data_IF_685432707577
#
_entry.id   IF_685432707577
#
_cell.length_a   1.000
_cell.length_b   1.000
_cell.length_c   1.000
_cell.angle_alpha   90.00
_cell.angle_beta   90.00
_cell.angle_gamma   90.00
#
_symmetry.space_group_name_H-M   'P 1'
#
loop_
_entity.id
_entity.type
_entity.pdbx_description
1 polymer ?
#
# COMPACT_ATOMS: atom_id res chain seq x y z
N UNK A 1 -0.53 18.53 -8.99
CA UNK A 1 0.76 17.47 -8.06
C UNK A 1 1.97 17.54 -8.44
N UNK A 2 2.58 18.24 -7.39
CA UNK A 2 3.70 18.61 -7.57
C UNK A 2 4.58 17.36 -7.61
N UNK A 3 5.48 17.00 -8.21
CA UNK A 3 6.57 15.38 -8.24
C UNK A 3 6.87 15.39 -6.69
N UNK A 4 6.44 14.68 -6.36
CA UNK A 4 7.39 13.95 -4.94
C UNK A 4 8.56 13.81 -5.40
N UNK A 5 9.26 12.81 -6.45
CA UNK A 5 10.52 12.30 -6.85
C UNK A 5 11.30 14.08 -6.72
N UNK A 6 10.86 14.99 -7.38
CA UNK A 6 11.64 16.27 -7.70
C UNK A 6 12.09 16.81 -6.13
N UNK A 7 11.13 16.58 -4.95
CA UNK A 7 11.46 17.37 -3.77
C UNK A 7 12.71 16.84 -2.67
N UNK A 8 12.84 15.28 -2.84
CA UNK A 8 13.55 14.56 -2.67
C UNK A 8 14.98 13.98 -3.36
N UNK A 9 15.70 14.80 -3.36
CA UNK A 9 16.76 14.51 -4.75
C UNK A 9 17.60 13.12 -4.48
N UNK A 10 18.08 13.24 -2.86
CA UNK A 10 18.37 12.25 -2.26
C UNK A 10 17.91 10.70 -1.89
N UNK A 11 17.01 11.03 -1.58
CA UNK A 11 16.18 9.76 -1.83
C UNK A 11 15.45 8.95 -2.79
N UNK A 12 15.36 8.21 -2.89
CA UNK A 12 14.93 6.65 -4.19
C UNK A 12 13.48 6.09 -3.17
N UNK A 13 12.55 6.34 -4.01
CA UNK A 13 10.65 6.39 -3.97
C UNK A 13 10.59 5.46 -5.53
N UNK A 14 9.44 4.69 -4.93
CA UNK A 14 8.90 3.99 -5.71
C UNK A 14 7.47 3.08 -5.05
N UNK A 15 6.42 3.68 -5.75
CA UNK A 15 5.38 3.07 -5.52
C UNK A 15 4.67 2.06 -6.79
N UNK A 16 4.31 1.16 -6.63
CA UNK A 16 3.74 0.10 -7.34
C UNK A 16 3.32 -0.97 -6.94
N UNK A 17 1.93 -1.54 -7.38
CA UNK A 17 1.16 -2.60 -7.24
C UNK A 17 1.40 -3.80 -7.06
N UNK A 18 1.23 -5.00 -6.37
CA UNK A 18 1.52 -6.26 -6.02
C UNK A 18 1.80 -7.11 -7.56
N UNK A 19 1.55 -6.89 -8.42
CA UNK A 19 1.83 -7.17 -10.30
C UNK A 19 2.83 -6.34 -10.51
N UNK A 20 3.52 -5.12 -10.02
CA UNK A 20 4.81 -4.62 -10.35
C UNK A 20 4.26 -3.59 -10.80
N UNK A 21 3.15 -2.90 -11.31
CA UNK A 21 3.21 -1.81 -12.39
C UNK A 21 3.71 -0.62 -11.59
N UNK A 22 4.85 0.10 -12.19
CA UNK A 22 5.12 1.24 -11.10
C UNK A 22 4.07 2.58 -11.58
N UNK A 23 3.59 3.27 -10.24
CA UNK A 23 2.82 4.44 -10.44
C UNK A 23 3.77 5.64 -9.99
N UNK A 24 4.56 5.90 -9.33
CA UNK A 24 5.13 6.28 -8.77
C UNK A 24 7.09 6.33 -8.55
N UNK A 25 7.88 6.61 -9.56
CA UNK A 25 9.12 6.08 -9.83
C UNK A 25 10.07 7.26 -9.52
N UNK A 26 11.05 7.86 -8.74
CA UNK A 26 11.83 8.33 -9.05
C UNK A 26 13.53 7.78 -9.30
N UNK A 27 13.50 6.30 -10.04
CA UNK A 27 14.27 6.04 -10.50
C UNK A 27 14.87 7.05 -12.11
N UNK A 28 16.26 7.33 -11.95
CA UNK A 28 16.85 8.13 -13.17
C UNK A 28 17.09 7.05 -14.12
N UNK A 29 17.55 5.81 -13.91
CA UNK A 29 17.86 5.06 -14.59
C UNK A 29 17.49 3.11 -14.52
N UNK A 30 17.81 2.98 -15.46
CA UNK A 30 16.48 1.55 -16.03
C UNK A 30 17.49 0.39 -14.58
N UNK A 31 19.09 0.35 -14.63
CA UNK A 31 19.40 -0.09 -13.32
C UNK A 31 18.74 0.32 -11.62
N UNK A 32 18.54 1.14 -11.46
CA UNK A 32 18.30 1.72 -10.26
C UNK A 32 16.51 1.30 -10.07
N UNK A 33 15.54 1.29 -11.48
CA UNK A 33 14.21 0.98 -11.46
C UNK A 33 14.44 -0.69 -11.03
N UNK A 34 15.27 -1.32 -11.55
CA UNK A 34 15.28 -2.70 -11.23
C UNK A 34 15.38 -3.27 -9.95
N UNK A 35 16.50 -2.21 -9.28
CA UNK A 35 16.88 -2.67 -8.18
C UNK A 35 15.64 -2.36 -6.97
N UNK A 36 14.83 -0.94 -7.15
CA UNK A 36 13.66 -0.83 -7.10
C UNK A 36 12.39 -1.82 -6.77
N UNK A 37 12.51 -2.35 -8.75
CA UNK A 37 11.65 -3.59 -8.58
C UNK A 37 11.37 -4.40 -7.70
N UNK A 38 12.69 -5.13 -7.81
CA UNK A 38 13.39 -6.21 -6.34
C UNK A 38 13.10 -6.04 -5.13
N UNK A 39 13.42 -4.74 -4.90
CA UNK A 39 12.86 -4.36 -3.44
C UNK A 39 11.43 -4.24 -3.12
N UNK A 40 10.95 -4.07 -4.23
CA UNK A 40 9.22 -4.07 -3.67
C UNK A 40 8.95 -5.33 -4.00
N UNK A 41 9.23 -6.48 -4.91
CA UNK A 41 8.96 -7.27 -4.66
C UNK A 41 9.57 -8.59 -3.95
N UNK A 42 10.52 -8.34 -2.70
CA UNK A 42 10.94 -8.77 -1.91
C UNK A 42 10.02 -8.45 -0.61
N UNK A 43 9.33 -6.86 -0.74
CA UNK A 43 8.91 -6.90 0.24
C UNK A 43 7.65 -7.53 0.00
N UNK A 44 6.66 -7.32 -1.47
CA UNK A 44 5.45 -8.80 -1.10
C UNK A 44 5.80 -10.25 -0.57
N UNK A 45 7.08 -10.61 -0.74
CA UNK A 45 7.48 -11.99 -0.32
C UNK A 45 7.48 -11.70 1.04
N UNK A 46 7.89 -10.84 1.40
CA UNK A 46 8.03 -10.79 3.41
C UNK A 46 6.30 -10.80 3.81
N UNK A 47 5.62 -9.74 3.54
CA UNK A 47 4.25 -9.42 4.03
C UNK A 47 4.20 -11.24 3.97
N UNK A 48 3.58 -11.68 2.67
CA UNK A 48 3.23 -13.27 2.31
C UNK A 48 4.21 -14.49 3.58
N UNK A 49 5.27 -14.16 3.67
CA UNK A 49 5.95 -15.02 4.95
C UNK A 49 5.43 -14.99 6.14
N UNK A 50 5.36 -13.57 6.67
CA UNK A 50 4.96 -12.86 8.01
C UNK A 50 3.74 -13.33 8.26
N UNK A 51 2.72 -13.58 7.34
CA UNK A 51 1.04 -13.87 7.12
C UNK A 51 1.23 -15.39 7.78
N UNK A 52 2.03 -16.48 6.83
CA UNK A 52 1.94 -17.40 6.81
C UNK A 52 2.62 -18.53 8.19
N UNK A 53 3.26 -17.06 8.65
CA UNK A 53 4.06 -17.65 10.26
C UNK A 53 3.39 -17.42 11.37
N UNK A 54 2.45 -16.76 10.85
CA UNK A 54 1.00 -16.12 11.76
C UNK A 54 1.37 -14.65 12.73
N UNK A 55 2.38 -14.04 11.86
CA UNK A 55 3.01 -12.65 12.72
C UNK A 55 2.21 -11.42 12.26
N UNK A 56 1.17 -11.76 11.25
CA UNK A 56 -0.08 -10.71 11.39
C UNK A 56 0.31 -10.63 10.05
N UNK A 57 -0.41 -8.82 9.65
CA UNK A 57 -0.61 -8.21 8.65
C UNK A 57 0.81 -7.23 8.50
N UNK A 58 1.92 -7.48 8.34
CA UNK A 58 3.00 -6.05 8.42
C UNK A 58 2.36 -4.85 7.63
N UNK A 59 1.93 -3.49 8.49
CA UNK A 59 2.00 -2.12 7.89
C UNK A 59 2.99 -1.87 7.30
N UNK A 60 4.35 -2.20 7.84
CA UNK A 60 5.77 -1.50 7.60
C UNK A 60 6.75 -2.41 8.05
N UNK A 61 7.84 -2.71 7.18
CA UNK A 61 8.98 -2.69 7.40
C UNK A 61 10.32 -2.26 7.18
N UNK A 62 10.69 -1.83 7.96
CA UNK A 62 12.26 -1.34 7.90
C UNK A 62 13.46 -1.70 8.67
N UNK A 63 14.03 -1.61 7.57
CA UNK A 63 15.77 -1.83 7.15
C UNK A 63 16.86 -0.62 7.19
N UNK A 64 17.04 -0.99 8.77
CA UNK A 64 18.68 -0.39 9.11
C UNK A 64 19.65 -0.50 8.54
N UNK A 65 21.05 0.11 7.90
CA UNK A 65 22.35 -0.77 8.32
C UNK A 65 23.22 0.03 9.10
N UNK A 66 24.33 -0.17 10.34
CA UNK A 66 24.49 0.25 11.03
C UNK A 66 26.00 0.77 10.38
N UNK A 67 26.05 2.00 11.41
CA UNK A 67 27.33 3.00 10.93
C UNK A 67 27.24 3.89 9.73
N UNK A 68 26.11 4.46 9.79
CA UNK A 68 25.72 5.38 8.31
C UNK A 68 25.83 4.79 7.17
N UNK A 69 24.87 3.27 7.40
CA UNK A 69 24.24 2.43 6.56
C UNK A 69 23.00 3.22 5.83
N UNK A 70 22.47 2.32 4.90
CA UNK A 70 21.06 2.82 3.96
C UNK A 70 19.88 2.66 4.89
N UNK A 71 19.08 2.97 4.60
CA UNK A 71 17.63 2.44 5.32
C UNK A 71 16.91 2.64 4.40
N UNK A 72 15.68 1.81 4.67
CA UNK A 72 15.03 1.09 3.30
C UNK A 72 13.48 0.98 4.26
N UNK A 73 12.81 1.59 4.09
CA UNK A 73 11.51 1.42 4.56
C UNK A 73 10.41 1.08 3.44
N UNK A 74 9.90 -0.14 3.75
CA UNK A 74 8.60 -0.65 3.03
C UNK A 74 7.44 -1.07 3.49
N UNK A 75 6.35 -0.38 2.78
CA UNK A 75 5.13 -0.02 3.51
C UNK A 75 4.27 -0.59 2.48
N UNK A 76 3.32 -1.46 3.28
CA UNK A 76 1.78 -1.68 2.45
C UNK A 76 0.39 -1.27 2.69
N UNK A 77 0.42 -1.09 1.78
CA UNK A 77 -1.07 -0.01 1.33
C UNK A 77 -2.13 -1.02 1.34
N UNK A 78 -3.20 -1.29 2.20
CA UNK A 78 -4.81 -2.17 1.98
C UNK A 78 -6.16 -0.86 1.85
N UNK A 79 -6.86 -1.06 0.79
CA UNK A 79 -8.01 0.45 0.83
C UNK A 79 -8.50 -0.42 2.18
N UNK A 80 -8.68 -1.43 2.01
CA UNK A 80 -9.68 -1.99 3.36
C UNK A 80 -9.79 -1.56 4.92
N UNK A 81 -7.89 -1.43 5.23
CA UNK A 81 -7.58 -1.23 6.38
C UNK A 81 -7.96 0.56 6.54
N UNK A 82 -8.07 1.28 5.69
CA UNK A 82 -8.95 2.39 5.74
C UNK A 82 -10.32 2.33 6.52
N UNK A 83 -10.80 1.26 6.61
CA UNK A 83 -12.62 1.30 6.55
C UNK A 83 -12.54 0.48 7.82
N UNK A 84 -11.26 -0.09 8.69
CA UNK A 84 -11.66 -0.76 9.49
C UNK A 84 -11.56 -0.41 10.97
N UNK A 85 -10.63 1.04 10.94
CA UNK A 85 -10.13 1.29 12.34
C UNK A 85 -10.75 2.36 13.10
N UNK A 86 -12.46 1.70 12.97
CA UNK A 86 -13.25 2.53 13.99
C UNK A 86 -14.18 1.48 14.91
N UNK A 87 -13.53 -0.19 14.74
CA UNK A 87 -14.10 -0.86 15.46
C UNK A 87 -12.97 -1.17 16.58
N UNK A 88 -12.87 -0.63 17.56
CA UNK A 88 -11.94 -1.54 18.45
C UNK A 88 -13.02 -1.13 19.73
N UNK A 89 -13.96 -1.99 20.52
CA UNK A 89 -14.28 -2.08 21.69
C UNK A 89 -15.45 -3.29 21.64
N UNK A 90 -14.90 -4.68 21.86
CA UNK A 90 -16.10 -5.36 22.70
C UNK A 90 -15.94 -5.27 24.34
N UNK A 91 -17.30 -4.84 25.34
CA UNK A 91 -17.58 -6.29 25.60
C UNK A 91 -19.40 -7.15 25.27
N UNK A 92 -19.51 -8.24 25.30
CA UNK A 92 -20.37 -9.11 26.33
C UNK A 92 -21.39 -8.55 26.61
N UNK A 93 -22.74 -8.89 26.46
CA UNK A 93 -23.88 -9.52 26.32
C UNK A 93 -24.87 -10.01 26.22
N UNK A 94 -24.97 -11.60 26.41
CA UNK A 94 -26.17 -12.13 26.01
C UNK A 94 -27.20 -11.89 25.74
N UNK A 95 -27.65 -12.75 24.78
CA UNK A 95 -28.98 -12.66 24.82
C UNK A 95 -29.73 -12.91 22.97
N UNK A 96 -30.39 -14.04 22.66
CA UNK A 96 -31.21 -14.62 21.47
C UNK A 96 -30.67 -14.80 20.08
N UNK A 97 -30.87 -16.55 19.56
CA UNK A 97 -30.47 -16.37 18.41
C UNK A 97 -31.84 -17.06 17.31
N UNK A 98 -32.20 -16.08 16.92
CA UNK A 98 -33.19 -16.06 16.16
C UNK A 98 -33.07 -15.46 14.79
N UNK A 99 -32.95 -15.64 13.55
CA UNK A 99 -33.08 -15.18 12.03
C UNK A 99 -31.93 -14.51 11.76
N UNK A 100 -30.96 -15.53 10.81
CA UNK A 100 -30.53 -16.06 9.69
C UNK A 100 -30.67 -15.61 8.60
N UNK A 101 -30.17 -14.19 8.34
CA UNK A 101 -31.42 -14.05 6.68
C UNK A 101 -29.87 -13.42 6.09
N UNK A 102 -29.42 -14.20 5.12
CA UNK A 102 -28.16 -14.03 4.31
C UNK A 102 -28.69 -12.84 3.35
N UNK A 103 -27.60 -12.27 3.32
CA UNK A 103 -27.40 -10.98 2.65
C UNK A 103 -26.08 -9.94 2.23
N UNK A 104 -25.10 -10.94 3.11
CA UNK A 104 -23.36 -10.15 2.86
C UNK A 104 -22.94 -11.02 1.99
N UNK A 105 -23.72 -10.70 0.75
CA UNK A 105 -22.56 -11.05 -0.04
C UNK A 105 -22.75 -9.97 -1.94
N UNK A 106 -22.72 -8.90 -1.40
CA UNK A 106 -22.32 -7.49 -2.66
C UNK A 106 -21.58 -6.43 -1.95
N UNK A 107 -20.42 -6.34 -1.36
CA UNK A 107 -19.46 -5.54 -0.92
C UNK A 107 -18.40 -6.10 -0.70
N UNK A 108 -18.19 -6.88 -1.63
CA UNK A 108 -16.76 -7.06 -2.70
C UNK A 108 -16.13 -6.18 -3.92
N UNK A 109 -17.79 -5.18 -3.93
CA UNK A 109 -16.96 -4.28 -4.83
C UNK A 109 -15.83 -3.85 -5.03
N UNK A 110 -15.10 -3.84 -6.29
CA UNK A 110 -14.01 -3.27 -6.74
C UNK A 110 -12.99 -3.01 -6.01
N UNK A 111 -12.59 -3.74 -4.47
CA UNK A 111 -11.56 -3.22 -3.64
C UNK A 111 -9.68 -2.81 -4.12
N UNK A 112 -9.77 -1.76 -4.25
CA UNK A 112 -8.32 -1.08 -5.24
C UNK A 112 -7.45 -1.90 -4.85
N UNK A 113 -6.17 -2.28 -5.47
CA UNK A 113 -5.09 -2.98 -5.62
C UNK A 113 -4.42 -2.82 -4.17
N UNK A 114 -3.75 -3.45 -3.11
CA UNK A 114 -2.58 -3.63 -2.37
C UNK A 114 -1.68 -2.58 -3.24
N UNK A 115 -0.85 -1.55 -3.11
CA UNK A 115 0.34 -0.84 -2.94
C UNK A 115 1.31 -1.35 -2.17
N UNK A 116 2.46 -1.14 -2.86
CA UNK A 116 3.45 -1.51 -2.08
C UNK A 116 4.61 0.45 -2.55
N UNK A 117 4.74 1.01 -0.97
CA UNK A 117 5.55 2.56 -1.21
C UNK A 117 7.13 1.81 -0.50
N UNK A 118 7.98 1.85 -1.44
CA UNK A 118 9.33 1.80 -1.11
C UNK A 118 10.32 2.92 -0.98
N UNK A 119 10.83 2.71 -0.20
CA UNK A 119 11.45 4.46 0.37
C UNK A 119 13.00 3.80 0.81
N UNK A 120 14.13 4.94 -0.17
CA UNK A 120 15.40 4.42 0.07
C UNK A 120 16.15 5.49 0.49
N UNK A 121 17.03 5.71 1.60
CA UNK A 121 17.82 7.14 2.01
C UNK A 121 18.95 5.96 1.87
N UNK A 122 20.34 6.58 1.24
CA UNK A 122 21.59 6.71 1.60
C UNK A 122 22.63 6.58 2.95
N UNK A 123 21.88 7.40 3.60
CA UNK A 123 22.59 7.53 4.84
C UNK A 123 21.18 7.62 5.95
N UNK A 124 21.65 6.41 7.30
CA UNK A 124 20.82 6.68 8.40
C UNK A 124 20.83 8.06 9.04
N UNK A 125 21.48 9.46 8.63
CA UNK A 125 21.43 10.76 8.55
C UNK A 125 20.13 11.16 8.26
N UNK A 126 19.70 10.46 7.19
CA UNK A 126 18.63 10.85 6.16
C UNK A 126 17.00 10.06 6.94
N UNK A 127 17.32 9.48 8.02
CA UNK A 127 15.96 8.39 8.23
C UNK A 127 14.92 9.14 8.22
N UNK A 128 15.21 10.39 8.89
CA UNK A 128 13.86 11.58 9.49
C UNK A 128 13.14 11.52 8.10
N UNK A 129 14.02 12.21 7.34
CA UNK A 129 13.55 12.57 5.98
C UNK A 129 12.69 11.10 5.10
N UNK A 130 13.09 10.48 5.36
CA UNK A 130 12.58 8.67 4.26
C UNK A 130 11.26 8.52 4.92
N UNK A 131 11.19 8.82 6.33
CA UNK A 131 9.95 8.48 7.09
C UNK A 131 9.35 9.79 6.84
N UNK A 132 9.46 10.98 6.71
CA UNK A 132 8.95 11.87 5.66
C UNK A 132 8.14 11.63 4.29
N UNK A 133 9.17 11.47 3.72
CA UNK A 133 9.24 10.86 2.11
C UNK A 133 7.82 9.58 2.16
N UNK A 134 8.19 8.38 3.09
CA UNK A 134 7.13 7.61 2.76
C UNK A 134 5.69 7.91 3.30
N UNK A 135 5.94 8.72 4.44
CA UNK A 135 4.62 9.09 4.81
C UNK A 135 3.44 9.99 4.02
N UNK A 136 4.58 10.83 2.67
CA UNK A 136 3.46 11.08 1.68
C UNK A 136 3.55 10.44 0.60
N UNK A 137 4.29 9.38 0.39
CA UNK A 137 3.71 8.09 -0.89
C UNK A 137 2.71 7.68 -0.42
N UNK A 138 2.37 7.50 1.21
CA UNK A 138 1.29 6.46 1.43
C UNK A 138 0.20 7.55 1.20
N UNK A 139 0.48 8.53 1.20
CA UNK A 139 -0.55 9.31 1.07
C UNK A 139 -1.36 9.52 0.10
N UNK A 140 -0.57 9.67 -1.37
CA UNK A 140 -0.49 9.65 -2.78
C UNK A 140 -0.92 8.41 -3.06
N UNK A 141 -0.33 7.36 -2.74
CA UNK A 141 -0.65 5.96 -2.45
C UNK A 141 -2.45 5.16 -2.14
N UNK A 142 -2.48 6.11 -1.10
CA UNK A 142 -4.15 5.95 -0.65
C UNK A 142 -5.23 6.96 -1.93
N UNK A 143 -4.93 7.98 -2.07
CA UNK A 143 -5.64 8.70 -3.12
C UNK A 143 -5.62 7.90 -4.22
N UNK A 144 -4.70 7.48 -5.19
CA UNK A 144 -5.64 6.40 -5.86
C UNK A 144 -6.17 5.30 -5.99
N UNK A 145 -6.23 4.94 -4.62
CA UNK A 145 -6.67 3.83 -4.04
C UNK A 145 -8.14 3.99 -3.63
N UNK A 146 -8.34 5.50 -3.42
CA UNK A 146 -9.34 6.09 -2.90
C UNK A 146 -10.03 6.70 -4.55
N UNK A 147 -9.29 6.48 -5.85
CA UNK A 147 -9.61 6.86 -7.20
C UNK A 147 -10.59 5.99 -7.93
N UNK A 148 -9.60 4.76 -7.71
CA UNK A 148 -9.97 4.08 -8.47
C UNK A 148 -11.21 2.78 -7.70
N UNK A 149 -11.37 3.51 -5.83
CA UNK A 149 -12.59 2.45 -5.52
C UNK A 149 -13.52 3.59 -5.95
N UNK A 150 -13.98 4.76 -5.89
CA UNK A 150 -14.53 5.71 -6.72
C UNK A 150 -15.72 5.76 -8.14
N UNK A 151 -14.18 5.40 -8.97
CA UNK A 151 -14.90 5.48 -9.91
C UNK A 151 -15.29 3.58 -10.46
N UNK A 152 -15.95 2.85 -10.04
CA UNK A 152 -16.45 1.70 -10.08
C UNK A 152 -17.34 2.06 -11.48
N UNK A 153 -17.22 0.68 -12.39
CA UNK A 153 -17.51 0.36 -13.70
C UNK A 153 -19.44 1.45 -13.89
N UNK A 154 -18.73 2.37 -14.88
CA UNK A 154 -19.96 2.78 -15.93
C UNK A 154 -20.73 2.09 -16.37
N UNK A 155 -21.19 1.63 -15.82
CA UNK A 155 -22.56 0.89 -16.53
C UNK A 155 -22.64 1.36 -17.77
N UNK A 156 -21.85 0.89 -18.98
CA UNK A 156 -22.15 1.50 -20.51
C UNK A 156 -23.94 0.92 -20.57
N UNK A 157 -24.64 2.02 -21.14
CA UNK A 157 -26.21 2.04 -21.52
C UNK A 157 -26.32 0.85 -22.42
N UNK A 158 -26.30 -0.57 -22.75
CA UNK A 158 -26.95 -1.71 -23.48
C UNK A 158 -27.67 -0.52 -24.71
N UNK A 159 -27.33 -0.05 -25.98
CA UNK A 159 -28.39 0.00 -27.13
C UNK A 159 -28.93 -1.26 -27.30
N UNK A 160 -30.20 -1.38 -26.65
CA UNK A 160 -30.36 -2.62 -27.16
C UNK A 160 -31.04 -3.07 -28.79
N UNK A 161 -31.18 -3.53 -29.73
CA UNK A 161 -31.23 -3.58 -31.14
C UNK A 161 -32.64 -3.67 -31.54
N UNK A 162 -32.94 -2.44 -32.77
CA UNK A 162 -34.48 -2.67 -33.04
C UNK A 162 -34.51 -3.46 -34.35
#
# INVERSE_FOLDING_TARGET
>A
MSSLPSQHPTISLHLTDVALTPLITSSSSPSQLESLTSLAHSAINSQAAARRVNLGNPQRIMVEYPDRGSVVLQSYLDSRETSGSAGATTPSASADPREQKDGQSRQDDAAAPVLVAVVVAGSADEAKEARRAAARLERIGREFQREWTTDGPEQRPEDGPS
#
